data_IF_512645527742
#
_entry.id   IF_512645527742
#
_cell.length_a   1.000
_cell.length_b   1.000
_cell.length_c   1.000
_cell.angle_alpha   90.00
_cell.angle_beta   90.00
_cell.angle_gamma   90.00
#
_symmetry.space_group_name_H-M   'P 1'
#
loop_
_entity.id
_entity.type
_entity.pdbx_description
1 polymer ?
#
# COMPACT_ATOMS: atom_id res chain seq x y z
N UNK A 1 -5.59 2.40 10.94
CA UNK A 1 -6.26 3.48 11.56
C UNK A 1 -7.29 3.84 10.77
N UNK A 2 -8.61 4.04 10.91
CA UNK A 2 -9.68 4.35 10.08
C UNK A 2 -9.30 5.48 9.61
N UNK A 3 -9.83 5.99 8.16
CA UNK A 3 -9.83 7.16 7.65
C UNK A 3 -11.03 7.01 6.99
N UNK A 4 -12.04 8.51 7.00
CA UNK A 4 -12.81 8.30 5.76
C UNK A 4 -13.34 9.35 5.46
N UNK A 5 -13.25 9.67 4.34
CA UNK A 5 -12.79 10.59 3.27
C UNK A 5 -13.95 10.76 2.11
N UNK A 6 -14.60 11.90 1.50
CA UNK A 6 -15.26 12.46 0.65
C UNK A 6 -14.71 12.97 -0.69
N UNK A 7 -14.76 12.57 -1.91
CA UNK A 7 -14.14 12.36 -2.67
C UNK A 7 -15.15 12.77 -4.12
N UNK A 8 -14.72 14.30 -4.72
CA UNK A 8 -15.90 14.61 -6.23
C UNK A 8 -14.78 13.65 -7.08
N UNK A 9 -15.24 12.62 -7.95
CA UNK A 9 -14.78 11.92 -9.13
C UNK A 9 -14.33 12.92 -10.44
N UNK A 10 -13.13 13.87 -10.40
CA UNK A 10 -13.35 14.93 -11.05
C UNK A 10 -12.53 14.52 -12.56
N UNK A 11 -11.76 13.57 -12.70
CA UNK A 11 -11.37 12.38 -14.08
C UNK A 11 -11.55 11.10 -13.67
N UNK A 12 -11.52 10.56 -15.11
CA UNK A 12 -12.35 9.49 -15.06
C UNK A 12 -11.29 8.26 -14.44
N UNK A 13 -9.98 8.48 -14.21
CA UNK A 13 -8.82 7.74 -13.63
C UNK A 13 -8.79 8.14 -12.44
N UNK A 14 -8.63 7.78 -11.43
CA UNK A 14 -7.99 8.40 -10.00
C UNK A 14 -6.86 8.09 -9.74
N UNK A 15 -5.62 7.12 -10.55
CA UNK A 15 -4.51 7.30 -10.71
C UNK A 15 -4.66 6.29 -9.43
N UNK A 16 -5.22 5.32 -8.93
CA UNK A 16 -4.84 4.08 -8.06
C UNK A 16 -4.38 2.92 -9.07
N UNK A 17 -3.30 1.86 -8.78
CA UNK A 17 -3.28 1.02 -8.67
C UNK A 17 -3.48 -0.18 -7.32
N UNK A 18 -5.00 -1.29 -7.27
CA UNK A 18 -5.01 -1.74 -6.31
C UNK A 18 -4.91 -3.41 -6.59
N UNK A 19 -4.19 -3.98 -5.37
CA UNK A 19 -4.53 -5.39 -5.30
C UNK A 19 -5.06 -5.83 -3.97
N UNK A 20 -4.97 -7.56 -4.14
CA UNK A 20 -5.36 -8.01 -2.61
C UNK A 20 -4.52 -9.11 -2.02
N UNK A 21 -4.53 -9.37 -0.97
CA UNK A 21 -3.39 -10.18 -0.44
C UNK A 21 -4.16 -11.71 -0.55
N UNK A 22 -4.92 -12.14 -1.53
CA UNK A 22 -5.70 -13.04 -2.03
C UNK A 22 -6.57 -13.72 -0.86
N UNK A 23 -7.15 -12.67 0.67
CA UNK A 23 -7.45 -13.30 0.90
C UNK A 23 -8.66 -12.47 1.60
N UNK A 24 -9.42 -11.84 0.92
CA UNK A 24 -10.38 -10.80 0.98
C UNK A 24 -10.58 -9.37 1.23
N UNK A 25 -8.72 -9.26 1.45
CA UNK A 25 -8.56 -7.52 2.04
C UNK A 25 -7.83 -6.86 0.28
N UNK A 26 -8.65 -5.61 -0.16
CA UNK A 26 -8.02 -4.94 -1.25
C UNK A 26 -7.29 -3.93 -0.61
N UNK A 27 -6.45 -3.54 -1.33
CA UNK A 27 -5.26 -2.42 -0.70
C UNK A 27 -4.73 -1.81 -2.04
N UNK A 28 -4.30 -0.16 -1.58
CA UNK A 28 -3.49 0.55 -2.46
C UNK A 28 -2.19 -0.05 -2.92
N UNK A 29 -1.48 -0.57 -3.81
CA UNK A 29 -0.52 -0.55 -4.42
C UNK A 29 0.22 0.42 -4.83
N UNK A 30 0.00 1.52 -5.81
CA UNK A 30 1.09 2.77 -6.37
C UNK A 30 -0.45 3.46 -6.38
N UNK A 31 0.06 4.63 -6.06
CA UNK A 31 -0.24 5.97 -6.38
C UNK A 31 0.20 6.71 -7.67
N UNK A 32 -0.61 7.18 -8.45
CA UNK A 32 -0.15 7.51 -9.75
C UNK A 32 0.78 9.55 -9.64
N UNK A 33 1.73 9.24 -9.88
CA UNK A 33 1.96 10.87 -9.47
C UNK A 33 1.34 11.64 -10.11
N UNK A 34 0.63 13.43 -9.30
CA UNK A 34 0.32 14.49 -10.40
C UNK A 34 -1.62 13.73 -10.73
N UNK A 35 -1.73 12.32 -10.31
CA UNK A 35 -3.29 12.17 -10.17
C UNK A 35 -3.93 13.14 -9.17
N UNK A 36 -5.21 12.94 -8.81
CA UNK A 36 -6.28 12.80 -8.41
C UNK A 36 -6.21 12.41 -6.85
N UNK A 37 -5.62 11.11 -6.34
CA UNK A 37 -5.18 10.51 -5.40
C UNK A 37 -3.84 11.01 -5.01
N UNK A 38 -2.87 11.58 -5.69
CA UNK A 38 -1.87 11.86 -5.47
C UNK A 38 -1.41 13.54 -3.98
N UNK A 39 -2.56 13.79 -4.95
CA UNK A 39 -3.01 15.12 -4.37
C UNK A 39 -3.19 15.24 -3.07
N UNK A 40 -3.96 14.24 -2.83
CA UNK A 40 -4.27 13.98 -1.10
C UNK A 40 -3.61 13.36 -0.84
N UNK A 41 -3.05 13.57 0.77
CA UNK A 41 -1.80 13.28 1.21
C UNK A 41 -2.11 12.59 2.46
N UNK A 42 -3.74 12.50 2.67
CA UNK A 42 -3.85 11.69 4.01
C UNK A 42 -4.37 10.03 3.36
N UNK A 43 -4.22 9.50 1.81
CA UNK A 43 -4.53 8.26 1.40
C UNK A 43 -3.40 7.74 0.56
N UNK A 44 -2.30 7.09 1.20
CA UNK A 44 -1.30 6.11 1.22
C UNK A 44 -1.38 5.04 0.29
N UNK A 45 -0.21 4.77 -0.29
CA UNK A 45 0.61 3.24 -0.65
C UNK A 45 0.13 2.35 0.77
N UNK A 46 -0.24 1.23 0.48
CA UNK A 46 -0.33 0.18 1.89
C UNK A 46 -2.08 0.41 2.60
N UNK A 47 -2.92 1.15 2.08
CA UNK A 47 -4.13 1.79 2.44
C UNK A 47 -5.09 0.43 2.46
N UNK A 48 -6.16 0.14 3.04
CA UNK A 48 -7.18 -1.26 2.90
C UNK A 48 -8.32 -0.46 2.26
N UNK A 49 -8.82 -0.94 1.25
CA UNK A 49 -10.59 -0.24 0.97
C UNK A 49 -11.28 -1.10 1.86
N UNK A 50 -12.08 -0.56 2.64
CA UNK A 50 -12.65 -1.01 3.17
C UNK A 50 -14.45 -1.26 3.00
N UNK A 51 -14.59 0.45 2.79
CA UNK A 51 -15.72 0.66 1.75
C UNK A 51 -15.62 1.85 1.03
N UNK A 52 -16.54 1.27 -0.11
CA UNK A 52 -16.85 2.34 -0.57
C UNK A 52 -18.40 3.14 -0.82
N UNK A 53 -18.54 4.04 -0.90
CA UNK A 53 -20.16 4.98 -0.25
C UNK A 53 -20.59 4.01 1.13
N UNK A 54 -21.76 3.30 0.82
CA UNK A 54 -22.39 2.20 1.56
C UNK A 54 -21.70 1.04 1.84
N UNK A 55 -21.49 0.38 0.48
CA UNK A 55 -21.09 -0.58 0.35
C UNK A 55 -19.62 -1.20 1.26
N UNK A 56 -19.59 -2.23 1.73
CA UNK A 56 -18.79 -3.08 2.30
C UNK A 56 -17.83 -3.80 1.20
N UNK A 57 -16.93 -3.58 1.09
CA UNK A 57 -15.30 -4.62 0.25
C UNK A 57 -14.40 -5.18 0.72
N UNK A 58 -14.67 -6.33 2.48
CA UNK A 58 -14.46 -6.97 2.72
C UNK A 58 -14.60 -8.08 2.15
N UNK A 59 -13.88 -9.21 1.95
CA UNK A 59 -13.80 -10.35 1.10
C UNK A 59 -13.68 -10.30 -0.78
N UNK A 60 -14.16 -8.92 -1.34
CA UNK A 60 -14.13 -8.64 -2.42
C UNK A 60 -12.61 -8.75 -2.77
N UNK A 61 -12.54 -9.29 -4.39
CA UNK A 61 -11.38 -9.21 -4.92
C UNK A 61 -11.15 -7.82 -5.39
N UNK A 62 -9.55 -7.47 -5.51
CA UNK A 62 -9.21 -6.37 -6.41
C UNK A 62 -9.78 -5.68 -7.55
N UNK A 63 -9.86 -6.53 -8.46
CA UNK A 63 -10.71 -6.26 -9.44
C UNK A 63 -11.93 -6.10 -9.61
N UNK A 64 -12.62 -6.05 -8.51
CA UNK A 64 -14.19 -5.97 -8.27
C UNK A 64 -14.16 -4.72 -7.63
N UNK A 65 -13.24 -4.38 -6.76
CA UNK A 65 -13.14 -2.97 -6.31
C UNK A 65 -12.32 -2.01 -7.27
N UNK A 66 -11.78 -2.16 -7.91
CA UNK A 66 -11.43 -1.86 -9.21
C UNK A 66 -12.63 -1.24 -10.40
N UNK A 67 -13.50 -2.21 -10.43
CA UNK A 67 -14.68 -2.15 -11.33
C UNK A 67 -15.58 -1.00 -10.90
N UNK A 68 -15.96 -1.04 -9.09
CA UNK A 68 -16.55 -0.31 -8.53
C UNK A 68 -16.10 1.42 -8.77
N UNK A 69 -14.59 1.52 -8.38
CA UNK A 69 -14.10 2.97 -8.51
C UNK A 69 -14.14 3.17 -9.88
N UNK A 70 -14.02 2.42 -11.27
CA UNK A 70 -14.25 2.76 -12.69
C UNK A 70 -15.63 2.93 -12.85
N UNK A 71 -16.60 2.36 -12.32
CA UNK A 71 -18.25 2.42 -12.59
C UNK A 71 -19.16 4.02 -11.68
N UNK A 72 -17.86 4.06 -10.64
CA UNK A 72 -18.52 5.66 -10.35
C UNK A 72 -18.52 6.42 -11.30
N UNK A 73 -19.73 7.83 -11.36
CA UNK A 73 -20.07 8.69 -12.40
C UNK A 73 -19.18 10.09 -12.18
N UNK A 74 -18.53 10.18 -13.47
CA UNK A 74 -17.31 11.34 -13.61
C UNK A 74 -18.53 12.74 -12.72
N UNK A 75 -17.96 13.63 -12.11
CA UNK A 75 -18.57 14.33 -11.52
C UNK A 75 -19.14 14.24 -10.02
N UNK A 76 -19.61 13.03 -9.77
CA UNK A 76 -20.50 12.28 -8.92
C UNK A 76 -19.32 12.79 -7.40
N UNK A 77 -20.20 12.58 -6.26
CA UNK A 77 -19.52 12.82 -4.84
C UNK A 77 -19.07 10.98 -4.68
N UNK A 78 -18.35 10.20 -4.00
CA UNK A 78 -17.98 9.60 -3.14
C UNK A 78 -17.69 9.15 -2.12
N UNK A 79 -17.83 8.48 -1.02
CA UNK A 79 -16.62 8.31 -0.20
C UNK A 79 -16.02 7.20 0.26
N UNK A 80 -14.43 7.06 0.67
CA UNK A 80 -13.83 6.01 0.74
C UNK A 80 -13.51 5.96 2.04
N UNK A 81 -13.81 4.92 2.94
CA UNK A 81 -13.02 4.25 4.30
C UNK A 81 -12.15 3.63 4.19
N UNK A 82 -10.87 3.94 4.14
CA UNK A 82 -9.67 3.16 4.47
C UNK A 82 -9.16 3.21 5.79
N UNK A 83 -8.25 1.77 5.62
CA UNK A 83 -7.57 1.45 6.69
C UNK A 83 -6.68 1.40 6.37
N UNK A 84 -5.44 2.29 7.53
CA UNK A 84 -3.97 2.32 7.67
C UNK A 84 -3.11 1.22 7.82
N UNK A 85 -2.53 0.59 7.48
CA UNK A 85 -1.57 -0.59 8.33
C UNK A 85 -0.85 -0.33 8.94
N UNK A 86 -0.38 -0.98 10.07
CA UNK A 86 0.49 -0.17 11.49
C UNK A 86 1.99 -0.36 10.66
N UNK A 87 2.25 1.16 10.70
CA UNK A 87 3.96 0.62 10.28
C UNK A 87 4.97 1.08 11.11
N UNK A 88 4.24 0.67 12.29
CA UNK A 88 5.78 0.89 13.67
C UNK A 88 5.40 -0.34 14.56
N UNK A 89 4.72 -1.35 14.14
CA UNK A 89 4.77 -2.66 14.83
C UNK A 89 5.42 -3.65 15.61
N UNK A 90 7.00 -2.85 15.16
CA UNK A 90 8.30 -3.39 15.83
C UNK A 90 9.58 -2.11 15.70
N UNK A 91 9.12 -0.45 16.17
CA UNK A 91 9.77 0.10 16.79
C UNK A 91 9.97 0.50 17.93
N UNK A 92 9.39 -0.76 19.08
CA UNK A 92 9.88 -1.00 20.45
C UNK A 92 10.78 -2.48 20.70
N UNK A 93 10.71 -3.29 19.67
CA UNK A 93 10.82 -4.96 19.58
C UNK A 93 11.42 -5.27 18.75
N UNK A 94 12.80 -5.29 18.48
CA UNK A 94 14.02 -5.99 17.51
C UNK A 94 15.64 -5.26 17.86
N UNK A 95 16.42 -6.30 17.67
CA UNK A 95 17.76 -5.52 17.53
C UNK A 95 18.11 -4.48 16.75
N UNK A 96 18.69 -3.26 16.74
CA UNK A 96 18.67 -2.28 16.29
C UNK A 96 19.73 -2.77 15.14
N UNK A 97 18.90 -3.02 14.15
CA UNK A 97 19.80 -2.69 12.71
C UNK A 97 20.73 -1.16 12.39
N UNK A 98 21.48 -1.37 12.57
CA UNK A 98 22.27 0.22 12.22
C UNK A 98 22.13 1.19 11.85
N UNK A 99 21.70 2.11 12.15
CA UNK A 99 21.05 3.68 12.13
C UNK A 99 21.71 3.87 10.48
N UNK A 100 23.29 3.72 10.41
CA UNK A 100 23.92 3.76 9.37
C UNK A 100 23.19 3.33 8.07
N UNK A 101 22.66 2.02 8.15
CA UNK A 101 22.20 1.39 7.17
C UNK A 101 20.77 2.17 6.51
N UNK A 102 20.69 2.94 6.03
CA UNK A 102 19.48 3.66 5.34
C UNK A 102 18.80 2.97 4.52
N UNK A 103 17.73 2.70 4.46
CA UNK A 103 16.79 1.49 3.85
C UNK A 103 16.91 2.24 2.39
N UNK A 104 18.41 1.89 1.36
CA UNK A 104 18.64 1.76 0.04
C UNK A 104 17.52 1.74 -0.38
N UNK A 105 16.93 2.29 -1.05
CA UNK A 105 16.14 2.08 -2.71
C UNK A 105 17.48 1.49 -3.54
N UNK A 106 17.48 0.25 -2.95
CA UNK A 106 18.93 -0.68 -3.82
C UNK A 106 17.73 -1.50 -4.47
N UNK A 107 18.02 -2.06 -6.01
CA UNK A 107 17.44 -2.95 -6.80
C UNK A 107 18.13 -4.08 -5.71
N UNK A 108 17.14 -5.04 -5.75
CA UNK A 108 17.31 -6.70 -5.29
C UNK A 108 16.02 -7.19 -4.43
N UNK A 109 15.81 -8.46 -3.92
CA UNK A 109 15.00 -8.89 -3.06
C UNK A 109 15.02 -8.50 -1.20
N UNK A 110 16.10 -7.73 -1.01
CA UNK A 110 16.39 -7.75 0.02
C UNK A 110 16.95 -9.24 1.17
N UNK A 111 16.70 -10.18 0.46
CA UNK A 111 16.95 -11.50 0.98
C UNK A 111 18.48 -11.39 0.97
N UNK A 112 19.00 -11.88 2.36
CA UNK A 112 20.31 -12.03 2.78
C UNK A 112 20.77 -13.66 2.41
N UNK A 113 22.03 -13.76 2.24
CA UNK A 113 22.41 -15.09 2.14
C UNK A 113 24.06 -15.07 3.14
N UNK A 114 24.10 -16.50 3.55
CA UNK A 114 24.90 -16.32 4.24
C UNK A 114 26.24 -17.24 3.24
N UNK A 115 27.48 -16.51 3.32
CA UNK A 115 28.22 -16.46 2.07
C UNK A 115 29.83 -17.23 3.23
N UNK A 116 29.80 -18.55 2.35
CA UNK A 116 31.19 -18.85 3.07
C UNK A 116 32.09 -18.62 2.16
N UNK A 117 33.37 -18.41 2.07
CA UNK A 117 34.42 -17.79 2.15
C UNK A 117 35.54 -18.92 1.77
N UNK A 118 36.91 -18.86 0.58
CA UNK A 118 37.89 -19.60 0.93
C UNK A 118 38.93 -19.73 2.06
N UNK A 119 39.10 -18.72 2.64
CA UNK A 119 39.60 -18.29 3.76
C UNK A 119 38.79 -19.29 5.10
N UNK A 120 37.93 -19.95 5.32
CA UNK A 120 36.85 -20.41 6.46
C UNK A 120 36.51 -19.25 6.56
N UNK A 121 36.31 -18.57 5.84
CA UNK A 121 34.94 -17.19 6.91
C UNK A 121 33.51 -17.77 6.57
N UNK A 122 32.44 -17.08 7.14
CA UNK A 122 31.58 -16.85 6.93
C UNK A 122 31.01 -15.83 7.08
N UNK A 123 30.22 -14.89 6.04
CA UNK A 123 29.20 -13.65 6.48
C UNK A 123 28.21 -13.63 5.88
N UNK A 124 27.32 -13.22 6.31
CA UNK A 124 25.45 -12.94 6.02
C UNK A 124 26.06 -11.71 4.47
N UNK A 125 25.63 -11.81 3.82
CA UNK A 125 25.22 -10.59 2.53
C UNK A 125 24.37 -10.05 2.31
N UNK A 126 23.88 -9.08 1.51
CA UNK A 126 22.62 -8.71 0.66
C UNK A 126 22.48 -9.52 -0.64
#
# INVERSE_FOLDING_TARGET
RPKEIELVKTEDALGLTITDNGAGYAFIKRIKEGSVIDKIKIIQVGDHIEKINSENLIGRRHFEVARMLKEIPKGSTFTLRLVEPQKNGFGSIGPRSDPRKGGKKGYGSGKETLRFKADGSAHIQP
#
